data_IF_978333035162
#
_entry.id   IF_978333035162
#
_cell.length_a   1.000
_cell.length_b   1.000
_cell.length_c   1.000
_cell.angle_alpha   90.00
_cell.angle_beta   90.00
_cell.angle_gamma   90.00
#
_symmetry.space_group_name_H-M   'P 1'
#
loop_
_entity.id
_entity.type
_entity.pdbx_description
1 polymer ?
#
# COMPACT_ATOMS: atom_id res chain seq x y z
N UNK A 1 -3.55 21.95 -2.10
CA UNK A 1 -3.42 21.39 -0.47
C UNK A 1 -4.64 20.54 -0.36
N UNK A 2 -5.79 21.39 0.41
CA UNK A 2 -7.05 20.85 0.81
C UNK A 2 -7.59 19.44 0.00
N UNK A 3 -7.51 19.61 -1.43
CA UNK A 3 -7.67 18.31 -2.20
C UNK A 3 -6.62 17.32 -1.79
N UNK A 4 -5.74 17.37 -1.99
CA UNK A 4 -4.64 16.35 -1.80
C UNK A 4 -4.64 15.52 -0.08
N UNK A 5 -5.01 16.91 0.68
CA UNK A 5 -5.20 15.66 2.29
C UNK A 5 -6.61 14.83 2.31
N UNK A 6 -7.53 15.62 1.94
CA UNK A 6 -8.92 14.63 1.95
C UNK A 6 -8.70 13.77 0.88
N UNK A 7 -7.87 13.39 -0.90
CA UNK A 7 -7.26 12.23 -1.56
C UNK A 7 -7.12 11.19 -0.39
N UNK A 8 -5.38 11.90 0.23
CA UNK A 8 -5.03 10.89 0.94
C UNK A 8 -5.93 10.40 2.14
N UNK A 9 -6.59 11.09 3.12
CA UNK A 9 -7.78 10.68 4.07
C UNK A 9 -8.39 9.52 3.78
N UNK A 10 -9.05 9.30 2.35
CA UNK A 10 -9.77 8.50 2.26
C UNK A 10 -8.62 7.33 1.89
N UNK A 11 -7.72 7.17 0.83
CA UNK A 11 -7.03 6.62 0.09
C UNK A 11 -6.07 5.74 2.02
N UNK A 12 -5.84 6.50 2.98
CA UNK A 12 -5.92 5.90 4.09
C UNK A 12 -6.65 5.06 4.60
N UNK A 13 -8.02 5.46 5.16
CA UNK A 13 -8.95 4.66 5.03
C UNK A 13 -9.41 2.70 4.36
N UNK A 14 -9.04 3.08 3.02
CA UNK A 14 -9.13 1.94 2.32
C UNK A 14 -8.11 0.81 2.67
N UNK A 15 -6.77 1.77 2.51
CA UNK A 15 -5.49 0.60 2.73
C UNK A 15 -5.54 0.21 4.17
N UNK A 16 -5.31 1.20 5.55
CA UNK A 16 -5.72 0.43 6.48
C UNK A 16 -6.60 -1.50 6.58
N UNK A 17 -7.77 -0.82 5.87
CA UNK A 17 -8.96 -1.65 5.58
C UNK A 17 -8.87 -2.92 4.86
N UNK A 18 -7.70 -2.90 4.02
CA UNK A 18 -7.38 -4.02 3.00
C UNK A 18 -5.80 -4.66 3.12
N UNK A 19 -4.80 -3.49 4.29
CA UNK A 19 -3.89 -4.81 4.80
C UNK A 19 -4.42 -5.45 6.43
N UNK A 20 -5.55 -5.33 6.99
CA UNK A 20 -5.97 -5.52 8.10
C UNK A 20 -6.36 -6.87 7.52
N UNK A 21 -7.08 -6.62 6.08
CA UNK A 21 -8.05 -7.85 5.89
C UNK A 21 -6.78 -8.80 5.23
N UNK A 22 -6.08 -8.51 4.96
CA UNK A 22 -4.76 -9.78 4.38
C UNK A 22 -3.91 -10.61 5.14
N UNK A 23 -3.87 -10.03 6.06
CA UNK A 23 -3.50 -10.08 7.93
C UNK A 23 -4.24 -11.13 8.36
N UNK A 24 -5.37 -10.91 8.49
CA UNK A 24 -6.58 -11.89 9.19
C UNK A 24 -6.43 -12.82 8.35
N UNK A 25 -5.92 -13.08 6.72
CA UNK A 25 -6.28 -14.31 6.30
C UNK A 25 -5.26 -14.82 6.23
N UNK A 26 -3.76 -14.24 6.47
CA UNK A 26 -2.67 -14.91 6.61
C UNK A 26 -2.50 -16.20 7.72
N UNK A 27 -3.24 -16.17 8.80
CA UNK A 27 -3.70 -16.91 9.32
C UNK A 27 -4.25 -18.13 8.80
N UNK A 28 -4.96 -18.44 7.97
CA UNK A 28 -5.29 -19.80 7.22
C UNK A 28 -4.34 -20.17 6.38
N UNK A 29 -3.33 -19.07 6.40
CA UNK A 29 -1.80 -20.08 5.64
C UNK A 29 -1.37 -20.90 6.69
N UNK A 30 -1.05 -19.97 7.69
CA UNK A 30 -0.21 -20.57 8.97
C UNK A 30 -0.85 -21.75 9.52
N UNK A 31 -2.38 -21.97 9.36
CA UNK A 31 -2.80 -22.78 9.65
C UNK A 31 -3.07 -24.22 8.95
N UNK A 32 -2.73 -23.69 7.11
CA UNK A 32 -2.77 -24.99 6.17
C UNK A 32 -1.30 -25.56 6.38
N UNK A 33 -0.46 -24.75 7.04
CA UNK A 33 1.40 -25.35 7.06
C UNK A 33 1.47 -25.65 8.33
N UNK A 34 0.40 -25.78 9.69
CA UNK A 34 0.00 -26.66 11.06
C UNK A 34 -0.19 -27.98 10.37
N UNK A 35 -1.18 -27.91 9.52
CA UNK A 35 -1.93 -29.01 9.26
C UNK A 35 -0.85 -30.11 8.31
N UNK A 36 -0.20 -29.38 8.04
CA UNK A 36 0.95 -30.02 6.94
C UNK A 36 1.99 -30.73 7.85
N UNK A 37 2.75 -30.26 8.59
CA UNK A 37 3.55 -30.47 9.49
C UNK A 37 2.93 -31.65 10.97
N UNK A 38 1.70 -31.14 11.22
CA UNK A 38 1.22 -32.25 12.27
C UNK A 38 0.62 -33.53 11.46
N UNK A 39 -0.19 -33.47 10.25
CA UNK A 39 -0.22 -34.64 9.11
C UNK A 39 0.33 -34.39 8.43
N UNK A 40 1.17 -34.65 8.43
CA UNK A 40 2.52 -35.15 7.64
C UNK A 40 2.64 -36.75 7.69
N UNK A 41 2.62 -37.38 8.33
CA UNK A 41 3.01 -38.87 8.53
C UNK A 41 1.80 -39.60 7.47
N UNK A 42 0.27 -38.95 7.88
CA UNK A 42 -0.59 -39.50 7.05
C UNK A 42 -0.69 -39.31 5.70
N UNK A 43 -0.30 -37.76 5.39
CA UNK A 43 0.28 -37.04 4.19
C UNK A 43 1.17 -38.66 3.17
N UNK A 44 2.43 -38.72 3.82
CA UNK A 44 3.29 -39.60 3.55
C UNK A 44 2.92 -41.15 3.13
N UNK A 45 1.68 -41.92 4.20
CA UNK A 45 0.98 -43.12 4.08
C UNK A 45 0.18 -42.79 2.56
N UNK A 46 -0.89 -42.22 2.72
CA UNK A 46 -1.69 -42.11 1.81
C UNK A 46 -1.75 -40.80 1.08
N UNK A 47 -1.27 -41.83 -0.47
CA UNK A 47 -1.02 -40.41 -1.84
C UNK A 47 -2.23 -39.68 -2.33
N UNK A 48 -3.47 -40.45 -1.89
CA UNK A 48 -4.46 -39.89 -2.86
C UNK A 48 -4.87 -38.60 -1.41
N UNK A 49 -5.12 -38.85 -0.47
CA UNK A 49 -5.41 -37.86 0.42
C UNK A 49 -4.05 -36.76 0.53
N UNK A 50 -2.49 -37.11 0.17
CA UNK A 50 -1.60 -36.09 -0.08
C UNK A 50 -1.64 -35.13 -1.17
N UNK A 51 -2.44 -35.84 -2.47
CA UNK A 51 -2.81 -34.93 -3.92
C UNK A 51 -3.66 -34.13 -3.35
N UNK A 52 -4.99 -34.20 -2.60
CA UNK A 52 -6.14 -33.71 -2.62
C UNK A 52 -5.77 -32.70 -1.31
N UNK A 53 -4.87 -32.38 -0.64
CA UNK A 53 -4.77 -31.57 0.72
C UNK A 53 -3.66 -30.71 -0.07
N UNK A 54 -2.78 -31.27 -0.98
CA UNK A 54 -1.57 -30.11 -1.66
C UNK A 54 -3.06 -29.17 -2.86
N UNK A 55 -3.25 -29.97 -3.79
CA UNK A 55 -3.62 -29.11 -4.67
C UNK A 55 -5.28 -28.47 -4.08
N UNK A 56 -6.08 -29.13 -3.46
CA UNK A 56 -7.11 -28.13 -3.07
C UNK A 56 -7.54 -27.42 -1.84
N UNK A 57 -6.27 -27.46 -1.29
CA UNK A 57 -6.08 -27.25 0.08
C UNK A 57 -4.99 -25.79 0.25
N UNK A 58 -3.77 -26.46 0.20
CA UNK A 58 -2.44 -25.94 0.54
C UNK A 58 -2.30 -24.84 -0.63
N UNK A 59 -1.85 -25.67 -2.01
CA UNK A 59 -1.81 -24.57 -3.32
C UNK A 59 -2.87 -23.64 -3.32
N UNK A 60 -4.42 -23.82 -3.15
CA UNK A 60 -5.47 -22.83 -2.96
C UNK A 60 -5.40 -21.77 -2.06
N UNK A 61 -4.58 -22.13 -1.14
CA UNK A 61 -4.62 -21.11 0.26
C UNK A 61 -3.51 -20.24 0.39
N UNK A 62 -2.34 -20.73 -0.54
CA UNK A 62 -1.20 -19.77 -1.06
C UNK A 62 -1.22 -18.93 -2.18
N UNK A 63 -1.95 -19.11 -2.96
CA UNK A 63 -2.62 -18.90 -4.51
C UNK A 63 -3.24 -17.21 -3.82
N UNK A 64 -4.65 -18.00 -3.28
CA UNK A 64 -4.90 -16.75 -2.33
C UNK A 64 -4.65 -15.70 -1.92
N UNK A 65 -4.10 -16.20 -0.66
CA UNK A 65 -3.09 -15.18 0.10
C UNK A 65 -1.80 -14.22 -0.61
N UNK A 66 -1.29 -15.54 -1.61
CA UNK A 66 -0.83 -14.02 -2.78
C UNK A 66 -1.16 -13.17 -3.42
N UNK A 67 -2.45 -13.69 -4.09
CA UNK A 67 -3.17 -12.22 -4.78
C UNK A 67 -3.65 -11.35 -3.46
N UNK A 68 -4.09 -11.59 -2.32
CA UNK A 68 -4.05 -10.72 -1.45
C UNK A 68 -3.29 -10.13 -0.75
N UNK A 69 -2.24 -10.58 -0.56
CA UNK A 69 -0.77 -9.70 -0.66
C UNK A 69 -0.63 -8.58 -1.82
N UNK A 70 -0.66 -9.28 -3.34
CA UNK A 70 -0.19 -8.38 -4.03
C UNK A 70 -1.02 -7.55 -4.40
N UNK A 71 -2.51 -6.85 -4.04
CA UNK A 71 -3.51 -6.26 -3.76
C UNK A 71 -3.56 -5.20 -2.82
N UNK A 72 -2.89 -5.61 -1.73
CA UNK A 72 -1.97 -5.25 -0.96
C UNK A 72 -0.80 -4.30 -0.94
N UNK A 73 0.04 -4.72 -1.42
CA UNK A 73 0.88 -3.92 -1.96
C UNK A 73 0.86 -2.68 -2.90
N UNK A 74 -0.44 -3.13 -4.03
CA UNK A 74 -0.46 -2.10 -5.13
C UNK A 74 -1.66 -0.81 -4.28
N UNK A 75 -2.24 -1.23 -3.27
CA UNK A 75 -2.78 -0.46 -2.34
C UNK A 75 -1.58 0.62 -1.33
N UNK A 76 -0.82 -0.15 -0.78
CA UNK A 76 0.31 0.80 -0.22
C UNK A 76 0.83 1.29 -1.28
N UNK A 77 0.94 0.71 -2.74
CA UNK A 77 1.80 1.69 -3.48
C UNK A 77 1.16 3.09 -3.73
N UNK A 78 -0.48 2.67 -4.38
CA UNK A 78 -1.08 3.81 -4.33
C UNK A 78 -1.62 4.84 -3.32
N UNK A 79 -0.75 4.64 -1.82
CA UNK A 79 -0.71 5.84 -0.93
C UNK A 79 0.32 6.63 -1.22
N UNK A 80 1.44 6.17 -1.69
CA UNK A 80 2.62 6.84 -2.11
C UNK A 80 2.18 7.75 -2.86
N UNK A 81 2.14 6.96 -4.18
CA UNK A 81 1.97 7.63 -5.36
C UNK A 81 0.77 8.98 -5.49
N UNK A 82 -0.56 8.31 -5.26
CA UNK A 82 -1.11 9.35 -5.48
C UNK A 82 -1.27 10.57 -4.94
N UNK A 83 -0.56 10.85 -3.66
CA UNK A 83 0.06 12.24 -2.76
C UNK A 83 0.67 12.73 -3.65
N UNK A 84 1.71 12.02 -3.87
CA UNK A 84 2.82 12.40 -5.39
C UNK A 84 2.41 13.06 -6.44
N UNK A 85 1.67 12.67 -6.93
CA UNK A 85 1.05 12.90 -8.58
C UNK A 85 0.13 14.56 -8.11
N UNK A 86 -0.31 14.21 -7.05
CA UNK A 86 -1.63 15.18 -6.72
C UNK A 86 -0.84 16.37 -6.30
N UNK A 87 0.48 16.08 -5.50
CA UNK A 87 1.34 17.16 -4.85
C UNK A 87 2.13 18.17 -6.38
N UNK A 88 2.58 17.47 -7.53
CA UNK A 88 3.13 17.73 -8.80
C UNK A 88 2.09 18.39 -9.40
N UNK A 89 0.95 17.95 -9.48
CA UNK A 89 -0.12 18.91 -10.27
C UNK A 89 -0.48 20.04 -9.58
N UNK A 90 -0.52 19.70 -8.24
CA UNK A 90 -1.06 21.15 -7.52
C UNK A 90 0.36 22.14 -7.88
N UNK A 91 1.14 22.46 -8.13
CA UNK A 91 2.62 22.56 -8.09
C UNK A 91 1.97 23.16 -9.47
N UNK A 92 2.29 22.57 -11.13
CA UNK A 92 2.15 22.60 -11.96
C UNK A 92 0.57 23.94 -12.36
N UNK A 93 -0.46 23.59 -11.31
CA UNK A 93 -1.26 24.96 -11.80
C UNK A 93 -1.07 25.84 -10.79
N UNK A 94 -0.30 26.22 -9.64
CA UNK A 94 0.05 27.24 -9.13
C UNK A 94 1.13 27.74 -9.82
N UNK A 95 2.04 27.63 -10.69
CA UNK A 95 2.84 27.79 -11.40
C UNK A 95 2.30 28.34 -12.93
N UNK A 96 1.03 27.90 -13.23
CA UNK A 96 0.41 28.57 -14.22
C UNK A 96 -0.24 29.62 -14.13
N UNK A 97 -1.28 29.49 -12.96
CA UNK A 97 -2.14 30.56 -12.53
C UNK A 97 -1.16 32.02 -12.17
N UNK A 98 0.00 31.87 -11.30
CA UNK A 98 1.02 32.67 -10.88
C UNK A 98 1.40 33.24 -12.45
N UNK A 99 1.50 32.63 -13.40
CA UNK A 99 2.18 33.54 -14.71
C UNK A 99 1.15 34.11 -15.52
N UNK A 100 -0.22 33.27 -15.07
CA UNK A 100 -1.38 33.75 -15.88
C UNK A 100 -1.60 35.15 -15.75
N UNK A 101 -2.05 35.07 -14.58
CA UNK A 101 -2.72 36.76 -13.47
C UNK A 101 -1.23 37.50 -13.81
N UNK A 102 -0.12 37.24 -13.54
CA UNK A 102 1.18 38.26 -13.43
C UNK A 102 1.31 38.37 -11.96
N UNK A 103 0.75 37.68 -10.99
CA UNK A 103 1.01 37.62 -9.69
C UNK A 103 2.60 37.65 -9.00
N UNK A 104 3.40 36.91 -9.93
CA UNK A 104 4.75 37.10 -9.48
C UNK A 104 5.59 37.41 -10.35
N UNK A 105 6.58 38.56 -10.03
CA UNK A 105 7.72 38.82 -11.12
C UNK A 105 8.78 37.03 -11.38
N UNK A 106 8.99 36.98 -12.51
CA UNK A 106 9.90 36.09 -12.60
C UNK A 106 10.80 35.40 -12.06
N UNK A 107 11.75 36.14 -11.39
CA UNK A 107 13.16 35.85 -9.74
C UNK A 107 12.07 35.15 -8.86
N UNK A 108 10.56 36.13 -8.03
CA UNK A 108 10.00 35.23 -7.46
C UNK A 108 9.32 34.49 -7.28
N UNK A 109 9.20 33.88 -8.68
CA UNK A 109 8.28 32.54 -9.06
C UNK A 109 9.46 31.26 -8.77
N UNK A 110 10.68 31.70 -9.29
CA UNK A 110 11.57 30.54 -9.38
C UNK A 110 11.54 30.23 -7.53
N UNK A 111 12.16 31.51 -6.74
CA UNK A 111 12.38 31.10 -5.66
C UNK A 111 11.15 30.59 -4.69
N UNK A 112 9.96 31.07 -5.22
CA UNK A 112 9.01 30.15 -4.19
C UNK A 112 8.79 28.56 -5.12
N UNK A 113 8.87 28.21 -5.96
CA UNK A 113 9.20 26.67 -6.65
C UNK A 113 9.72 26.00 -5.92
N UNK A 114 11.42 26.55 -5.98
CA UNK A 114 12.34 25.93 -4.77
C UNK A 114 12.25 25.70 -3.41
N UNK A 115 11.21 26.97 -2.66
CA UNK A 115 10.89 26.65 -1.41
C UNK A 115 9.71 25.56 -1.60
N UNK A 116 8.79 25.55 -2.49
CA UNK A 116 7.44 24.59 -2.78
C UNK A 116 8.31 22.91 -2.71
N UNK A 117 9.29 22.75 -3.89
CA UNK A 117 9.46 21.24 -3.95
C UNK A 117 10.61 21.11 -2.67
N UNK A 118 12.00 21.86 -2.17
CA UNK A 118 12.31 21.21 -1.01
C UNK A 118 11.54 20.96 0.01
N UNK A 119 10.15 21.53 0.44
CA UNK A 119 9.59 21.32 1.51
C UNK A 119 9.06 19.63 2.23
N UNK A 120 9.84 19.02 3.01
CA UNK A 120 9.67 17.40 3.02
C UNK A 120 8.40 16.98 3.39
N UNK A 121 7.21 17.79 2.84
CA UNK A 121 6.09 17.14 3.07
C UNK A 121 5.88 15.63 2.46
N UNK A 122 6.76 15.43 1.03
CA UNK A 122 6.15 14.79 0.31
C UNK A 122 6.87 13.19 0.87
N UNK A 123 8.27 13.80 1.93
CA UNK A 123 9.36 13.07 2.25
C UNK A 123 8.27 12.31 3.50
N UNK A 124 7.25 13.11 4.50
CA UNK A 124 6.89 12.93 5.71
C UNK A 124 5.45 11.85 5.24
N UNK A 125 4.90 12.19 3.99
CA UNK A 125 3.90 11.50 3.35
C UNK A 125 4.49 10.02 2.77
N UNK A 126 5.54 9.86 2.00
CA UNK A 126 6.35 8.53 1.62
C UNK A 126 6.23 7.68 3.39
N UNK A 127 6.39 7.62 4.41
CA UNK A 127 7.15 7.03 5.20
C UNK A 127 5.90 6.56 6.27
N UNK A 128 4.71 7.31 5.80
CA UNK A 128 3.60 7.42 6.64
C UNK A 128 3.25 5.83 6.70
N UNK A 129 2.75 4.93 5.34
CA UNK A 129 2.55 3.98 5.27
C UNK A 129 3.43 2.98 5.90
N UNK A 130 4.52 2.92 5.61
CA UNK A 130 5.49 2.23 6.07
C UNK A 130 5.16 2.13 7.89
N UNK A 131 5.05 3.25 8.63
CA UNK A 131 4.80 3.32 9.97
C UNK A 131 3.68 2.44 10.12
N UNK A 132 2.81 2.79 9.24
CA UNK A 132 0.98 1.67 9.35
C UNK A 132 1.23 0.46 9.58
N UNK A 133 2.36 -0.24 8.46
CA UNK A 133 2.55 -1.11 8.21
C UNK A 133 3.33 -1.95 9.60
N UNK A 134 4.21 -1.17 9.77
CA UNK A 134 4.52 -1.53 11.30
C UNK A 134 3.54 -1.87 12.23
N UNK A 135 3.00 -0.78 12.48
CA UNK A 135 1.75 -0.89 13.63
C UNK A 135 1.10 -2.11 13.53
N UNK A 136 0.36 -2.13 12.28
CA UNK A 136 -0.62 -3.23 11.72
C UNK A 136 0.35 -4.62 12.30
N UNK A 137 1.77 -4.73 11.89
CA UNK A 137 2.26 -5.96 12.16
C UNK A 137 2.33 -5.94 13.45
N UNK A 138 2.34 -5.17 14.82
CA UNK A 138 2.74 -5.52 15.71
C UNK A 138 1.52 -5.65 16.81
N UNK A 139 0.74 -5.90 16.22
CA UNK A 139 -0.61 -5.99 16.67
C UNK A 139 -1.25 -6.97 15.67
#
# INVERSE_FOLDING_TARGET
MLISWVVYQINYLRITQRVKKTRKNEATLFQSINDLLFGFKELKINKDKSNQFYNNHLLKNISFIKQLRTKAGFAIADSILLPEMTWIVSLFIIVYLSTSFSFLKGGELIKSLQIMIYIPITYILEQLPFFFMANISLK
#
